data_IF_990529018054
#
_entry.id   IF_990529018054
#
_cell.length_a   1.000
_cell.length_b   1.000
_cell.length_c   1.000
_cell.angle_alpha   90.00
_cell.angle_beta   90.00
_cell.angle_gamma   90.00
#
_symmetry.space_group_name_H-M   'P 1'
#
loop_
_entity.id
_entity.type
_entity.pdbx_description
1 polymer ?
#
# COMPACT_ATOMS: atom_id res chain seq x y z
N UNK A 1 -51.76 13.86 53.07
CA UNK A 1 -52.20 12.25 53.08
C UNK A 1 -52.77 12.17 51.44
N UNK A 2 -51.84 11.78 50.82
CA UNK A 2 -51.60 11.19 49.34
C UNK A 2 -50.61 10.17 48.92
N UNK A 3 -51.59 9.26 48.46
CA UNK A 3 -50.54 8.23 48.12
C UNK A 3 -49.50 7.44 47.36
N UNK A 4 -48.33 6.84 48.00
CA UNK A 4 -47.49 6.49 47.41
C UNK A 4 -47.58 5.05 46.49
N UNK A 5 -47.46 5.12 45.44
CA UNK A 5 -48.06 3.96 44.06
C UNK A 5 -46.74 3.63 43.79
N UNK A 6 -46.15 2.26 44.52
CA UNK A 6 -45.43 1.42 43.98
C UNK A 6 -45.74 0.89 43.00
N UNK A 7 -45.01 0.97 41.43
CA UNK A 7 -44.82 0.06 40.77
C UNK A 7 -44.22 -1.41 40.86
N UNK A 8 -44.83 -2.13 40.44
CA UNK A 8 -43.99 -3.87 40.49
C UNK A 8 -42.64 -4.01 39.47
N UNK A 9 -41.56 -4.25 40.32
CA UNK A 9 -40.15 -4.59 39.76
C UNK A 9 -39.99 -5.72 38.94
N UNK A 10 -40.92 -6.96 38.76
CA UNK A 10 -41.00 -8.36 38.49
C UNK A 10 -40.98 -8.70 36.86
N UNK A 11 -41.05 -7.75 36.31
CA UNK A 11 -41.59 -7.75 34.77
C UNK A 11 -40.51 -8.04 33.75
N UNK A 12 -38.84 -8.02 33.98
CA UNK A 12 -38.09 -7.66 33.27
C UNK A 12 -37.11 -9.14 33.19
N UNK A 13 -37.34 -10.39 33.74
CA UNK A 13 -36.48 -11.32 33.87
C UNK A 13 -36.83 -12.42 33.22
N UNK A 14 -37.36 -12.30 32.26
CA UNK A 14 -38.09 -13.48 31.07
C UNK A 14 -37.63 -13.32 29.57
N UNK A 15 -36.51 -12.23 29.43
CA UNK A 15 -36.38 -12.55 27.69
C UNK A 15 -35.03 -12.72 27.09
N UNK A 16 -34.19 -13.27 27.87
CA UNK A 16 -32.51 -13.81 27.43
C UNK A 16 -32.25 -14.77 27.05
N UNK A 17 -33.14 -16.27 27.16
CA UNK A 17 -32.53 -17.73 27.13
C UNK A 17 -32.74 -17.75 25.41
N UNK A 18 -33.19 -17.11 24.23
CA UNK A 18 -33.30 -17.62 22.58
C UNK A 18 -32.10 -16.76 22.20
N UNK A 19 -30.82 -16.95 22.44
CA UNK A 19 -29.89 -16.75 21.53
C UNK A 19 -29.09 -18.11 21.40
N UNK A 20 -30.24 -18.03 19.75
CA UNK A 20 -29.87 -19.25 18.34
C UNK A 20 -28.36 -19.06 18.34
N UNK A 21 -27.82 -20.04 18.69
CA UNK A 21 -26.31 -20.47 18.66
C UNK A 21 -26.02 -20.27 16.93
N UNK A 22 -25.49 -18.93 16.47
CA UNK A 22 -25.31 -18.90 15.27
C UNK A 22 -24.68 -20.39 14.58
N UNK A 23 -24.77 -20.77 14.23
CA UNK A 23 -24.44 -21.77 13.22
C UNK A 23 -23.42 -21.24 12.02
N UNK A 24 -22.01 -20.72 12.35
CA UNK A 24 -21.07 -20.44 11.83
C UNK A 24 -20.75 -20.67 10.58
N UNK A 25 -21.63 -20.73 9.59
CA UNK A 25 -21.64 -21.48 8.22
C UNK A 25 -20.35 -21.10 7.01
N UNK A 26 -19.66 -19.95 7.79
CA UNK A 26 -18.26 -20.20 7.20
C UNK A 26 -17.03 -21.27 7.41
N UNK A 27 -17.43 -21.58 8.05
CA UNK A 27 -16.14 -22.56 9.17
C UNK A 27 -16.66 -23.91 8.82
N UNK A 28 -17.72 -24.22 8.50
CA UNK A 28 -18.24 -25.68 7.75
C UNK A 28 -17.74 -25.37 6.46
N UNK A 29 -18.64 -24.38 5.43
CA UNK A 29 -18.30 -24.09 4.02
C UNK A 29 -16.86 -24.01 3.94
N UNK A 30 -15.54 -23.67 4.14
CA UNK A 30 -14.46 -23.79 4.05
C UNK A 30 -13.76 -25.31 4.13
N UNK A 31 -13.96 -25.57 5.30
CA UNK A 31 -13.95 -27.69 5.74
C UNK A 31 -14.36 -28.29 4.64
N UNK A 32 -15.75 -27.86 3.68
CA UNK A 32 -16.41 -28.72 2.74
C UNK A 32 -15.62 -28.54 1.48
N UNK A 33 -15.09 -27.08 1.29
CA UNK A 33 -14.13 -26.68 0.09
C UNK A 33 -13.42 -27.42 0.23
N UNK A 34 -12.00 -27.43 1.28
CA UNK A 34 -10.95 -28.16 1.47
C UNK A 34 -11.17 -29.89 1.24
N UNK A 35 -11.73 -30.19 1.77
CA UNK A 35 -12.74 -31.86 1.34
C UNK A 35 -12.77 -31.97 0.01
N UNK A 36 -13.68 -30.94 -1.01
CA UNK A 36 -14.35 -31.29 -2.31
C UNK A 36 -12.53 -31.36 -3.02
N UNK A 37 -11.70 -29.81 -2.68
CA UNK A 37 -10.66 -30.31 -3.67
C UNK A 37 -9.80 -31.04 -3.30
N UNK A 38 -9.51 -31.40 -2.08
CA UNK A 38 -8.97 -32.92 -1.88
C UNK A 38 -9.05 -33.99 -2.26
N UNK A 39 -10.64 -34.52 -2.45
CA UNK A 39 -11.15 -35.56 -3.32
C UNK A 39 -10.40 -35.59 -4.79
N UNK A 40 -11.18 -34.38 -5.59
CA UNK A 40 -10.79 -34.29 -7.03
C UNK A 40 -9.23 -34.65 -7.28
N UNK A 41 -8.48 -33.82 -6.50
CA UNK A 41 -7.27 -34.01 -6.25
C UNK A 41 -6.47 -35.65 -6.53
N UNK A 42 -7.17 -36.20 -5.71
CA UNK A 42 -6.82 -38.01 -5.62
C UNK A 42 -7.84 -38.68 -6.52
N UNK A 43 -8.93 -38.29 -7.30
CA UNK A 43 -9.62 -39.00 -8.21
C UNK A 43 -8.56 -38.49 -9.54
N UNK A 44 -7.73 -37.28 -9.44
CA UNK A 44 -6.94 -37.25 -10.57
C UNK A 44 -5.50 -38.09 -10.15
N UNK A 45 -5.43 -37.98 -9.49
CA UNK A 45 -4.24 -38.89 -9.38
C UNK A 45 -3.88 -40.27 -9.53
N UNK A 46 -5.48 -40.86 -9.06
CA UNK A 46 -6.05 -42.17 -9.88
C UNK A 46 -6.02 -42.56 -11.34
N UNK A 47 -6.12 -41.59 -11.89
CA UNK A 47 -6.06 -42.03 -13.40
C UNK A 47 -7.89 -42.17 -13.30
N UNK A 48 -8.84 -41.72 -12.84
CA UNK A 48 -10.10 -42.55 -12.90
C UNK A 48 -10.79 -41.27 -13.56
N UNK A 49 -10.12 -40.24 -13.98
CA UNK A 49 -10.72 -39.09 -14.77
C UNK A 49 -9.99 -38.20 -15.09
N UNK A 50 -9.96 -38.74 -16.62
CA UNK A 50 -8.98 -38.09 -17.69
C UNK A 50 -9.10 -36.54 -17.84
N UNK A 51 -9.15 -35.82 -17.25
CA UNK A 51 -9.55 -34.20 -16.84
C UNK A 51 -8.01 -33.60 -17.74
N UNK A 52 -7.98 -32.72 -18.62
CA UNK A 52 -6.88 -32.25 -19.19
C UNK A 52 -6.75 -30.82 -18.53
N UNK A 53 -5.69 -31.37 -17.10
CA UNK A 53 -5.50 -30.09 -16.24
C UNK A 53 -4.08 -29.68 -16.37
N UNK A 54 -3.71 -28.29 -16.84
CA UNK A 54 -2.39 -27.49 -17.05
C UNK A 54 -1.75 -27.81 -15.76
N UNK A 55 -0.57 -27.69 -15.73
CA UNK A 55 0.66 -27.75 -14.82
C UNK A 55 0.35 -26.76 -13.87
N UNK A 56 -0.04 -25.77 -14.46
CA UNK A 56 -0.22 -24.39 -13.64
C UNK A 56 -1.65 -24.34 -12.42
N UNK A 57 -2.61 -25.56 -12.76
CA UNK A 57 -4.08 -25.57 -12.28
C UNK A 57 -3.33 -26.66 -11.46
N UNK A 58 -2.64 -27.75 -11.68
CA UNK A 58 -2.17 -28.77 -10.32
C UNK A 58 -1.78 -27.76 -9.33
N UNK A 59 -0.86 -27.01 -9.35
CA UNK A 59 -0.09 -26.27 -8.72
C UNK A 59 -0.77 -24.53 -7.82
N UNK A 60 -1.79 -24.72 -8.36
CA UNK A 60 -2.46 -23.55 -7.72
C UNK A 60 -3.58 -24.23 -6.78
N UNK A 61 -4.03 -25.74 -7.13
CA UNK A 61 -4.83 -26.63 -6.19
C UNK A 61 -3.73 -26.91 -5.23
N UNK A 62 -2.78 -27.66 -5.23
CA UNK A 62 -2.16 -27.94 -4.15
C UNK A 62 -1.92 -26.04 -3.15
N UNK A 63 -1.33 -25.30 -3.77
CA UNK A 63 -1.28 -24.16 -3.19
C UNK A 63 -2.65 -23.69 -1.97
N UNK A 64 -3.83 -24.12 -2.51
CA UNK A 64 -5.78 -23.77 -1.98
C UNK A 64 -5.47 -24.60 -0.76
N UNK A 65 -4.93 -26.11 -0.85
CA UNK A 65 -4.81 -27.18 -0.14
C UNK A 65 -4.35 -26.60 0.96
N UNK A 66 -2.91 -25.90 1.05
CA UNK A 66 -2.01 -25.79 1.59
C UNK A 66 -2.40 -24.25 2.28
N UNK A 67 -3.24 -23.37 2.04
CA UNK A 67 -3.92 -22.15 2.77
C UNK A 67 -4.26 -22.29 3.69
N UNK A 68 -4.81 -23.40 4.43
CA UNK A 68 -5.72 -23.20 6.19
C UNK A 68 -4.60 -24.12 6.98
N UNK A 69 -3.74 -24.90 6.66
CA UNK A 69 -2.52 -25.13 6.96
C UNK A 69 -1.47 -23.47 7.58
N UNK A 70 -1.78 -22.74 6.57
CA UNK A 70 -1.08 -21.54 7.12
C UNK A 70 -1.35 -20.72 8.44
N UNK A 71 -2.48 -20.91 8.71
CA UNK A 71 -3.24 -20.26 10.13
C UNK A 71 -3.02 -20.88 10.87
N UNK A 72 -2.14 -22.42 11.15
CA UNK A 72 -1.78 -23.14 11.86
C UNK A 72 -0.51 -22.88 12.21
N UNK A 73 0.44 -22.24 11.42
CA UNK A 73 1.97 -21.97 11.57
C UNK A 73 1.81 -20.68 12.14
N UNK A 74 0.87 -19.82 13.34
CA UNK A 74 1.04 -19.09 14.02
C UNK A 74 2.14 -18.69 14.85
N UNK A 75 2.88 -20.06 15.20
CA UNK A 75 4.32 -19.88 16.16
C UNK A 75 5.60 -20.52 15.47
N UNK A 76 6.26 -19.69 14.31
CA UNK A 76 7.74 -20.33 13.91
C UNK A 76 8.22 -19.44 14.98
N UNK A 77 9.23 -20.01 16.46
CA UNK A 77 9.95 -19.73 16.87
C UNK A 77 11.14 -19.25 16.51
N UNK A 78 11.43 -18.32 15.27
CA UNK A 78 12.70 -18.13 14.80
C UNK A 78 13.60 -17.49 15.93
N UNK A 79 15.26 -17.90 16.06
CA UNK A 79 15.33 -18.32 17.39
C UNK A 79 16.10 -17.12 17.86
N UNK A 80 16.28 -15.88 17.65
CA UNK A 80 16.46 -14.82 17.13
C UNK A 80 15.49 -13.26 17.30
N UNK A 81 14.19 -13.20 16.72
CA UNK A 81 12.95 -12.39 16.18
C UNK A 81 11.89 -12.77 17.01
N UNK A 82 11.45 -11.94 18.34
CA UNK A 82 10.08 -12.20 18.47
C UNK A 82 9.69 -11.26 18.16
N UNK A 83 9.01 -11.67 16.52
CA UNK A 83 7.66 -10.80 16.43
C UNK A 83 6.38 -11.61 16.63
N UNK A 84 6.07 -10.73 17.84
CA UNK A 84 4.78 -10.62 18.75
C UNK A 84 3.78 -10.14 17.66
N UNK A 85 3.06 -10.83 17.18
CA UNK A 85 1.59 -10.41 16.78
C UNK A 85 0.88 -9.99 18.04
N UNK A 86 1.08 -8.62 17.88
CA UNK A 86 0.42 -8.02 19.12
C UNK A 86 -0.97 -8.31 18.96
N UNK A 87 -2.01 -9.47 19.90
CA UNK A 87 -3.07 -9.50 19.57
C UNK A 87 -4.07 -8.33 19.71
N UNK A 88 -4.60 -7.46 18.83
CA UNK A 88 -5.78 -5.83 18.63
C UNK A 88 -6.19 -5.64 20.27
N UNK A 89 -6.19 -6.72 21.03
CA UNK A 89 -7.18 -6.23 22.20
C UNK A 89 -6.01 -6.00 23.48
N UNK A 90 -4.56 -5.86 23.47
CA UNK A 90 -3.63 -5.45 24.35
C UNK A 90 -3.45 -4.09 24.04
N UNK A 91 -3.85 -3.67 22.86
CA UNK A 91 -3.27 -2.35 22.26
C UNK A 91 -4.27 -1.37 22.97
N UNK A 92 -5.93 -1.55 22.52
CA UNK A 92 -7.10 -0.94 23.10
C UNK A 92 -6.57 -1.15 24.72
N UNK A 93 -6.25 -1.54 25.48
CA UNK A 93 -6.03 -1.23 26.72
C UNK A 93 -5.12 -0.68 27.10
N UNK A 94 -4.28 -0.70 26.77
CA UNK A 94 -2.95 0.30 26.69
C UNK A 94 -3.19 1.54 26.38
N UNK A 95 -3.97 1.72 25.33
CA UNK A 95 -4.61 3.35 24.88
C UNK A 95 -5.90 3.56 26.12
N UNK A 96 -6.68 2.84 26.53
CA UNK A 96 -7.39 3.40 27.48
C UNK A 96 -6.73 3.36 28.55
N UNK A 97 -6.41 2.90 29.25
CA UNK A 97 -4.60 3.62 30.11
C UNK A 97 -3.83 4.62 30.14
N UNK A 98 -3.56 4.75 29.63
CA UNK A 98 -3.08 6.34 28.53
C UNK A 98 -3.92 7.13 28.66
N UNK A 99 -5.07 7.08 28.63
CA UNK A 99 -5.91 8.35 28.67
C UNK A 99 -6.76 8.56 29.70
N UNK A 100 -6.71 7.65 30.76
CA UNK A 100 -7.02 7.87 32.33
C UNK A 100 -5.81 8.71 32.84
N UNK A 101 -4.39 8.33 32.49
CA UNK A 101 -3.22 8.97 33.20
C UNK A 101 -3.73 10.37 32.76
N UNK A 102 -3.80 10.56 31.66
CA UNK A 102 -3.63 12.24 31.37
C UNK A 102 -4.93 12.90 32.22
N UNK A 103 -6.48 11.73 32.39
CA UNK A 103 -7.19 12.98 32.94
C UNK A 103 -6.87 13.31 34.64
N UNK A 104 -6.14 13.16 35.18
CA UNK A 104 -5.53 12.66 36.56
C UNK A 104 -4.53 14.24 36.63
N UNK A 105 -3.67 14.54 35.76
CA UNK A 105 -2.76 15.65 36.44
C UNK A 105 -3.66 16.66 36.46
N UNK A 106 -4.01 17.13 37.81
CA UNK A 106 -3.90 18.64 38.10
C UNK A 106 -3.43 19.75 37.79
N UNK A 107 -4.46 20.96 37.37
CA UNK A 107 -3.76 22.14 36.52
C UNK A 107 -3.54 22.87 37.68
N UNK A 108 -1.96 22.90 37.95
CA UNK A 108 -1.27 23.85 38.26
C UNK A 108 -0.29 24.57 37.88
N UNK A 109 0.18 25.33 36.52
CA UNK A 109 1.15 25.95 36.38
C UNK A 109 0.28 26.75 35.45
N UNK A 110 -0.64 27.63 35.35
CA UNK A 110 -0.43 29.33 34.43
C UNK A 110 0.28 29.78 34.61
N UNK A 111 1.63 29.59 33.89
CA UNK A 111 3.01 30.34 33.12
C UNK A 111 2.57 31.66 32.16
N UNK A 112 2.56 32.56 32.40
CA UNK A 112 2.00 33.55 31.17
C UNK A 112 3.55 33.56 29.76
N UNK A 113 3.30 33.59 28.95
CA UNK A 113 4.32 34.11 27.85
C UNK A 113 3.16 34.73 26.73
N UNK A 114 3.74 35.61 26.35
CA UNK A 114 3.62 36.66 25.08
C UNK A 114 2.45 35.83 23.69
N UNK A 115 1.22 36.14 23.74
CA UNK A 115 0.71 36.51 22.62
C UNK A 115 1.83 37.35 21.58
N UNK A 116 1.91 36.51 20.46
CA UNK A 116 2.09 36.91 18.82
C UNK A 116 2.27 36.27 17.77
N UNK A 117 1.27 36.10 17.12
CA UNK A 117 1.23 35.36 15.93
C UNK A 117 1.67 33.94 15.35
N UNK A 118 0.20 33.07 15.90
CA UNK A 118 0.17 32.06 14.87
C UNK A 118 -1.11 31.64 14.41
N UNK A 119 -1.43 32.11 13.22
CA UNK A 119 -2.56 31.92 12.54
C UNK A 119 -2.37 30.49 11.85
N UNK A 120 -2.72 29.19 12.75
CA UNK A 120 -3.07 28.08 11.90
C UNK A 120 -3.89 27.54 11.76
N UNK A 121 -4.23 27.53 10.74
CA UNK A 121 -5.72 27.11 10.71
C UNK A 121 -5.96 25.28 10.72
N UNK A 122 -6.84 24.84 11.16
CA UNK A 122 -7.34 23.23 11.29
C UNK A 122 -6.99 22.31 10.34
N UNK A 123 -5.71 21.35 10.56
CA UNK A 123 -5.82 20.27 9.63
C UNK A 123 -7.05 19.62 9.72
N UNK A 124 -7.63 19.44 8.96
CA UNK A 124 -8.96 18.64 8.34
C UNK A 124 -8.39 17.54 8.03
N UNK A 125 -8.38 16.26 8.65
CA UNK A 125 -8.04 14.90 8.46
C UNK A 125 -8.98 14.50 7.86
N UNK A 126 -9.16 14.55 6.46
CA UNK A 126 -9.61 14.09 5.18
C UNK A 126 -9.40 12.99 5.56
N UNK A 127 -9.86 11.80 5.65
CA UNK A 127 -9.77 10.09 5.51
C UNK A 127 -9.63 9.61 4.32
N UNK A 128 -8.60 10.10 3.51
CA UNK A 128 -8.58 9.23 2.11
C UNK A 128 -8.35 7.70 2.25
N UNK A 129 -8.93 7.21 2.83
CA UNK A 129 -8.83 5.54 3.08
C UNK A 129 -9.97 5.19 1.47
N UNK A 130 -9.56 5.10 0.58
CA UNK A 130 -10.66 4.19 -0.47
C UNK A 130 -10.88 4.56 -2.24
N UNK A 131 -9.45 5.00 -2.79
CA UNK A 131 -9.69 5.17 -3.91
C UNK A 131 -7.88 4.71 -4.26
N UNK A 132 -7.41 4.04 -4.96
CA UNK A 132 -5.90 3.61 -5.91
C UNK A 132 -5.82 2.06 -5.52
N UNK A 133 -6.12 1.38 -4.99
CA UNK A 133 -6.31 -0.13 -5.09
C UNK A 133 -6.78 -0.53 -6.69
N UNK A 134 -6.08 0.13 -7.56
CA UNK A 134 -6.28 -0.24 -9.49
C UNK A 134 -4.94 -0.63 -9.27
N UNK A 135 -4.68 -2.19 -9.47
CA UNK A 135 -3.53 -2.67 -9.78
C UNK A 135 -3.18 -2.20 -11.06
N UNK A 136 -1.79 -1.30 -11.13
CA UNK A 136 -1.39 -0.61 -12.51
C UNK A 136 -1.04 -2.32 -13.30
N UNK A 137 -1.67 -2.45 -14.57
CA UNK A 137 -1.07 -3.47 -15.44
C UNK A 137 0.54 -3.39 -15.61
N UNK A 138 0.73 -5.00 -15.56
CA UNK A 138 2.19 -5.22 -15.67
C UNK A 138 2.54 -4.49 -17.37
N UNK A 139 3.58 -3.35 -17.25
CA UNK A 139 3.83 -2.80 -17.87
C UNK A 139 4.77 -2.88 -19.37
N UNK A 140 4.38 -4.44 -19.43
CA UNK A 140 5.06 -5.56 -20.87
C UNK A 140 4.01 -5.05 -21.89
N UNK A 141 2.77 -4.16 -21.93
CA UNK A 141 2.17 -3.65 -22.83
C UNK A 141 2.39 -3.12 -24.21
N UNK A 142 3.13 -2.20 -23.77
CA UNK A 142 3.59 -0.44 -24.78
C UNK A 142 4.18 -1.27 -25.60
N UNK A 143 4.11 -1.05 -26.58
CA UNK A 143 5.02 -1.00 -27.75
C UNK A 143 6.15 0.07 -27.43
N UNK A 144 7.63 -0.20 -27.59
CA UNK A 144 8.30 0.47 -27.02
C UNK A 144 8.67 0.79 -28.48
N UNK A 145 8.21 2.01 -28.99
CA UNK A 145 8.73 3.00 -29.37
C UNK A 145 9.67 4.18 -28.62
N UNK A 146 10.81 3.99 -28.71
CA UNK A 146 11.46 4.96 -27.90
C UNK A 146 11.06 6.24 -28.39
N UNK A 147 10.70 7.03 -27.69
CA UNK A 147 11.09 9.13 -28.72
C UNK A 147 12.25 8.79 -28.81
N UNK A 148 12.75 8.84 -30.31
CA UNK A 148 13.81 9.79 -30.79
C UNK A 148 14.28 10.85 -30.05
N UNK A 149 14.82 11.43 -29.79
CA UNK A 149 15.80 12.98 -29.32
C UNK A 149 14.31 13.94 -29.56
N UNK A 150 13.73 13.99 -30.77
CA UNK A 150 12.54 14.61 -31.22
C UNK A 150 11.47 14.36 -30.09
N UNK A 151 11.23 13.33 -29.68
CA UNK A 151 10.08 13.27 -28.72
C UNK A 151 10.40 13.49 -27.38
N UNK A 152 11.52 14.16 -27.07
CA UNK A 152 11.87 14.89 -25.58
C UNK A 152 11.47 16.28 -25.69
N UNK A 153 12.01 17.06 -26.56
CA UNK A 153 10.82 18.54 -26.94
C UNK A 153 9.68 18.33 -26.98
N UNK A 154 9.25 17.29 -27.63
CA UNK A 154 7.44 17.41 -27.23
C UNK A 154 6.92 16.94 -25.82
N UNK A 155 7.69 16.00 -25.27
CA UNK A 155 7.43 15.63 -23.87
C UNK A 155 7.76 17.18 -23.13
N UNK A 156 8.66 17.58 -23.16
CA UNK A 156 9.05 18.79 -22.05
C UNK A 156 8.04 19.81 -22.32
N UNK A 157 8.01 20.47 -24.16
CA UNK A 157 6.77 21.36 -24.00
C UNK A 157 5.20 21.12 -22.94
N UNK A 158 5.00 19.72 -23.31
CA UNK A 158 3.89 18.93 -22.93
C UNK A 158 4.09 18.94 -21.17
N UNK A 159 4.99 19.03 -20.51
CA UNK A 159 5.30 18.67 -19.31
C UNK A 159 4.94 20.71 -18.64
N UNK A 160 5.40 21.40 -19.39
CA UNK A 160 5.53 22.32 -18.63
C UNK A 160 4.13 23.37 -18.90
N UNK A 161 3.33 22.69 -20.17
CA UNK A 161 1.82 23.28 -20.05
C UNK A 161 1.35 22.74 -19.11
N UNK A 162 1.24 21.06 -19.03
CA UNK A 162 0.63 20.55 -17.36
C UNK A 162 0.78 20.88 -16.14
N UNK A 163 2.19 21.34 -15.89
CA UNK A 163 2.96 22.57 -14.82
C UNK A 163 1.99 23.37 -14.32
N UNK A 164 1.69 23.85 -15.23
CA UNK A 164 0.79 25.25 -14.98
C UNK A 164 -0.27 24.76 -15.17
N UNK A 165 -0.72 24.00 -15.72
CA UNK A 165 -2.37 24.09 -15.43
C UNK A 165 -2.75 22.88 -14.70
N UNK A 166 -2.18 21.81 -14.22
CA UNK A 166 -2.12 20.82 -13.23
C UNK A 166 -0.81 20.49 -12.55
N UNK A 167 -0.18 21.39 -11.94
CA UNK A 167 1.60 20.54 -11.08
C UNK A 167 1.19 19.39 -10.31
N UNK A 168 0.52 19.06 -10.37
CA UNK A 168 0.00 16.94 -9.40
C UNK A 168 0.49 16.68 -10.69
N UNK A 169 -0.78 16.30 -11.56
CA UNK A 169 -0.03 15.72 -13.15
C UNK A 169 0.78 15.92 -13.86
N UNK A 170 1.69 17.10 -13.77
CA UNK A 170 2.93 17.36 -14.69
C UNK A 170 4.00 16.05 -13.61
N UNK A 171 4.00 16.00 -12.46
CA UNK A 171 5.09 15.11 -11.61
C UNK A 171 4.69 13.82 -12.14
N UNK A 172 3.42 13.26 -12.12
CA UNK A 172 3.47 12.08 -12.24
C UNK A 172 3.70 11.97 -13.47
N UNK A 173 3.42 12.76 -14.55
CA UNK A 173 3.71 12.15 -15.98
C UNK A 173 5.27 12.24 -16.12
N UNK A 174 6.26 13.43 -15.73
CA UNK A 174 7.55 13.17 -15.63
C UNK A 174 8.19 12.08 -15.10
N UNK A 175 7.42 11.33 -13.50
CA UNK A 175 8.15 10.42 -13.15
C UNK A 175 7.67 9.11 -13.54
N UNK A 176 6.43 8.89 -14.24
CA UNK A 176 6.31 7.64 -15.09
C UNK A 176 7.43 7.67 -16.06
N UNK A 177 7.49 8.98 -17.11
CA UNK A 177 8.79 9.15 -18.47
C UNK A 177 9.80 8.59 -17.60
N UNK A 178 10.44 9.24 -16.64
CA UNK A 178 11.74 8.68 -16.17
C UNK A 178 11.90 6.84 -15.36
N UNK A 179 10.72 6.54 -14.90
CA UNK A 179 10.92 4.92 -14.89
C UNK A 179 10.75 4.50 -16.07
N UNK A 180 10.46 4.46 -16.96
CA UNK A 180 10.12 4.02 -18.30
C UNK A 180 11.53 4.16 -18.92
N UNK A 181 12.39 5.07 -18.57
CA UNK A 181 13.88 5.34 -19.32
C UNK A 181 14.76 4.40 -18.86
N UNK A 182 14.60 4.85 -16.96
CA UNK A 182 15.44 3.58 -16.43
C UNK A 182 15.17 2.29 -16.48
N UNK A 183 13.57 2.03 -16.84
CA UNK A 183 13.49 0.53 -16.92
C UNK A 183 14.37 0.06 -18.28
N UNK A 184 14.29 1.17 -19.24
CA UNK A 184 15.02 0.66 -20.80
C UNK A 184 16.26 0.64 -20.29
N UNK A 185 17.54 1.25 -19.51
CA UNK A 185 18.58 1.45 -19.26
C UNK A 185 18.81 0.36 -18.53
N UNK A 186 18.08 -0.38 -17.22
CA UNK A 186 18.00 -1.60 -16.50
C UNK A 186 18.22 -2.82 -17.92
N UNK A 187 17.27 -2.82 -18.57
CA UNK A 187 17.23 -3.93 -19.51
C UNK A 187 18.10 -3.93 -20.67
N UNK A 188 18.67 -3.19 -20.75
CA UNK A 188 20.29 -3.23 -21.61
C UNK A 188 21.43 -3.10 -20.54
N UNK A 189 21.01 -3.11 -19.73
CA UNK A 189 22.43 -3.89 -19.33
C UNK A 189 22.20 -5.61 -18.64
N UNK A 190 23.63 -5.72 -18.76
CA UNK A 190 23.75 -7.40 -18.91
C UNK A 190 23.71 -8.31 -18.05
N UNK A 191 23.22 -7.59 -16.78
CA UNK A 191 22.71 -7.98 -15.39
C UNK A 191 21.40 -7.65 -15.59
N UNK A 192 20.34 -7.70 -16.21
CA UNK A 192 18.66 -7.71 -16.07
C UNK A 192 17.75 -9.10 -16.21
N UNK A 193 18.14 -9.79 -15.07
CA UNK A 193 17.56 -11.05 -14.30
C UNK A 193 15.79 -10.62 -13.71
N UNK A 194 15.35 -10.89 -15.01
CA UNK A 194 13.82 -10.92 -14.39
C UNK A 194 13.41 -9.84 -14.43
N UNK A 195 12.01 -9.75 -14.00
CA UNK A 195 11.36 -8.16 -13.70
C UNK A 195 11.84 -7.64 -12.31
N UNK A 196 12.33 -6.60 -12.15
CA UNK A 196 12.56 -6.05 -11.03
C UNK A 196 11.72 -5.23 -10.49
N UNK A 197 11.70 -4.65 -9.64
CA UNK A 197 10.44 -3.45 -8.89
C UNK A 197 11.63 -2.55 -9.35
N UNK A 198 10.58 -1.10 -9.22
CA UNK A 198 11.51 0.19 -10.19
C UNK A 198 13.04 0.57 -8.94
N UNK A 199 12.54 0.74 -7.50
CA UNK A 199 13.77 0.61 -6.83
C UNK A 199 14.76 -0.19 -6.66
N UNK A 200 14.19 -1.53 -6.46
CA UNK A 200 15.44 -2.74 -7.15
C UNK A 200 16.33 -2.15 -8.27
N UNK A 201 15.28 -1.50 -9.38
CA UNK A 201 16.72 -1.48 -10.33
C UNK A 201 17.55 -0.27 -10.34
N UNK A 202 16.54 0.72 -9.28
CA UNK A 202 17.91 1.79 -9.56
C UNK A 202 18.89 1.28 -8.25
N UNK A 203 18.68 0.38 -7.25
CA UNK A 203 19.77 -0.04 -6.15
C UNK A 203 20.71 -0.86 -7.24
N UNK A 204 20.29 -1.73 -8.41
CA UNK A 204 20.76 -2.18 -9.00
C UNK A 204 22.13 -1.32 -9.92
N UNK A 205 21.28 -0.31 -10.67
CA UNK A 205 22.12 0.08 -11.68
C UNK A 205 23.12 0.78 -10.68
N UNK A 206 22.76 1.75 -9.65
CA UNK A 206 23.80 2.28 -8.70
C UNK A 206 25.01 1.30 -8.72
N UNK A 207 24.70 -0.01 -7.73
CA UNK A 207 25.18 -0.67 -7.67
C UNK A 207 26.74 -1.69 -8.53
N UNK A 208 26.14 -1.16 -9.85
CA UNK A 208 27.17 -2.00 -10.80
C UNK A 208 27.89 -0.77 -11.34
N UNK A 209 27.37 0.81 -10.85
CA UNK A 209 28.12 1.87 -10.87
C UNK A 209 27.82 2.57 -12.71
N UNK A 210 26.58 1.77 -13.17
CA UNK A 210 25.90 2.32 -14.19
C UNK A 210 25.19 4.13 -13.69
N UNK A 211 24.44 4.12 -12.60
CA UNK A 211 24.42 4.87 -12.55
C UNK A 211 25.28 6.08 -11.13
N UNK A 212 26.00 7.07 -11.43
CA UNK A 212 25.86 7.56 -9.91
C UNK A 212 25.42 7.96 -9.18
N UNK A 213 25.95 8.45 -7.58
CA UNK A 213 25.30 8.53 -6.89
C UNK A 213 23.96 9.89 -6.93
N UNK A 214 24.81 11.61 -7.90
CA UNK A 214 23.40 12.37 -8.06
C UNK A 214 22.55 12.16 -8.89
N UNK A 215 22.45 10.94 -10.00
CA UNK A 215 21.58 10.58 -10.88
C UNK A 215 20.09 9.84 -10.05
N UNK A 216 21.15 9.12 -9.05
CA UNK A 216 20.40 8.02 -8.11
C UNK A 216 19.43 8.79 -7.11
N UNK A 217 20.17 9.96 -6.45
CA UNK A 217 19.60 11.17 -5.76
C UNK A 217 18.48 11.62 -6.08
N UNK A 218 18.51 12.20 -7.34
CA UNK A 218 17.86 13.04 -8.68
C UNK A 218 16.72 11.92 -8.52
N UNK A 219 16.43 11.17 -9.43
CA UNK A 219 15.63 10.29 -9.62
C UNK A 219 14.44 10.00 -8.33
N UNK A 220 15.22 9.57 -7.36
CA UNK A 220 14.17 9.27 -5.43
C UNK A 220 13.87 10.65 -5.31
N UNK A 221 14.14 11.82 -5.25
CA UNK A 221 13.88 13.02 -5.08
C UNK A 221 12.38 13.48 -5.60
N UNK A 222 12.57 13.06 -6.92
CA UNK A 222 11.20 12.78 -7.32
C UNK A 222 10.44 12.28 -7.61
N UNK A 223 10.57 10.79 -7.37
CA UNK A 223 9.40 9.71 -6.86
C UNK A 223 9.01 10.10 -5.52
N UNK A 224 9.97 10.85 -4.77
CA UNK A 224 9.93 11.39 -3.44
C UNK A 224 8.65 12.13 -3.70
N UNK A 225 8.86 12.94 -4.15
CA UNK A 225 7.75 14.07 -4.39
C UNK A 225 6.19 13.70 -5.10
N UNK A 226 6.36 12.66 -6.31
CA UNK A 226 4.93 11.68 -6.75
C UNK A 226 4.25 11.41 -5.69
N UNK A 227 5.39 10.65 -4.55
CA UNK A 227 4.01 9.99 -3.38
C UNK A 227 3.76 10.89 -2.93
N UNK A 228 4.07 12.21 -2.17
CA UNK A 228 3.31 12.80 -1.57
C UNK A 228 2.44 13.73 -1.85
N UNK A 229 2.61 14.08 -3.62
CA UNK A 229 1.75 14.73 -4.21
C UNK A 229 0.17 13.61 -4.69
N UNK A 230 0.72 12.31 -4.65
CA UNK A 230 -0.13 11.30 -4.93
C UNK A 230 -0.93 10.89 -3.32
N UNK A 231 -0.40 11.75 -1.87
CA UNK A 231 -1.11 11.21 -0.64
C UNK A 231 -1.86 12.45 -0.62
N UNK A 232 -1.85 13.79 -1.50
CA UNK A 232 -2.80 14.45 -1.19
C UNK A 232 -2.06 16.40 -1.84
N UNK A 233 -0.75 15.95 -1.32
CA UNK A 233 0.63 17.28 -1.19
C UNK A 233 -0.23 18.20 -2.54
N UNK A 234 -0.22 19.68 -1.72
CA UNK A 234 -0.77 20.68 -3.19
C UNK A 234 0.57 20.87 -3.42
N UNK A 235 1.08 21.00 -4.88
CA UNK A 235 2.15 21.91 -5.72
C UNK A 235 2.03 23.02 -6.16
N UNK A 236 2.62 23.82 -6.23
CA UNK A 236 2.83 25.27 -6.86
C UNK A 236 3.05 25.09 -7.89
N UNK A 237 2.58 25.73 -8.90
CA UNK A 237 3.20 25.95 -10.53
C UNK A 237 4.27 25.77 -10.95
N UNK A 238 5.02 26.86 -9.54
CA UNK A 238 6.37 27.57 -9.74
C UNK A 238 7.47 26.01 -9.53
N UNK A 239 7.15 25.20 -8.23
CA UNK A 239 7.39 24.05 -7.69
C UNK A 239 7.66 22.85 -8.70
N UNK A 240 6.31 22.76 -9.60
CA UNK A 240 6.16 22.01 -10.71
C UNK A 240 7.16 22.40 -11.96
N UNK A 241 6.92 22.85 -12.01
CA UNK A 241 8.23 23.93 -13.35
C UNK A 241 9.55 23.50 -13.07
N UNK A 242 10.43 24.08 -11.45
CA UNK A 242 11.34 23.46 -11.20
C UNK A 242 11.51 21.95 -11.39
N UNK A 243 10.84 21.52 -11.08
CA UNK A 243 11.14 19.77 -10.98
C UNK A 243 10.75 19.18 -12.21
N UNK A 244 9.97 20.01 -13.28
CA UNK A 244 10.47 19.61 -14.59
C UNK A 244 11.44 20.05 -15.50
N UNK A 245 12.01 21.10 -15.16
CA UNK A 245 12.95 21.35 -15.89
C UNK A 245 14.64 20.49 -15.17
N UNK A 246 14.55 20.32 -13.50
CA UNK A 246 15.15 19.33 -12.82
C UNK A 246 15.45 17.61 -14.05
N UNK A 247 14.08 17.49 -13.71
CA UNK A 247 13.09 16.17 -14.43
C UNK A 247 13.92 16.27 -15.75
N UNK A 248 13.70 17.06 -16.63
CA UNK A 248 13.89 16.64 -18.33
C UNK A 248 15.55 16.90 -18.50
N UNK A 249 16.34 17.04 -17.30
CA UNK A 249 17.73 17.22 -17.04
C UNK A 249 18.44 15.94 -17.01
N UNK A 250 17.95 15.05 -15.96
CA UNK A 250 17.99 13.75 -15.82
C UNK A 250 17.74 12.71 -17.10
N UNK A 251 16.35 12.99 -17.58
CA UNK A 251 16.03 12.11 -18.64
C UNK A 251 16.88 12.88 -19.93
N UNK A 252 17.66 13.34 -20.34
CA UNK A 252 18.53 13.72 -21.35
C UNK A 252 19.75 12.80 -20.82
N UNK A 253 20.25 12.72 -19.89
CA UNK A 253 21.35 11.91 -19.22
C UNK A 253 20.90 10.66 -19.86
N UNK A 254 19.67 10.09 -18.96
CA UNK A 254 19.34 8.45 -19.09
C UNK A 254 19.26 8.40 -21.02
N UNK A 255 18.56 9.22 -21.61
CA UNK A 255 18.69 8.96 -23.00
C UNK A 255 19.66 8.18 -23.56
N UNK A 256 20.81 9.09 -23.12
CA UNK A 256 22.09 8.86 -23.89
C UNK A 256 23.20 7.60 -22.97
N UNK A 257 22.47 6.76 -21.75
CA UNK A 257 23.33 5.80 -21.61
C UNK A 257 22.27 4.75 -22.37
#
# INVERSE_FOLDING_TARGET
MGKNDSAPKDAQKRESSGAKKGINWREHYLKFVGFAVATILVLYLTGIIKIAVDDYTLGLLVILILLPLIDRIQKIKFKDIEVVMVDSSEVEEAKKKADEAQKEQPAAAKGKTSKKDKAQAPQAQVHAKGLYKMALPPLDFLPQESPAEDGIATLEASLYEEADSNPGAAVVSLSTELEKQVSRVYSKSAKAGGYARFRQMLSELRSQGVFGDSLFEGINAIISIRNRVAQGERLKPSDARALVDSGMKLMRILVKM
#
